data_IF_505265802160
#
_entry.id   IF_505265802160
#
_cell.length_a   1.000
_cell.length_b   1.000
_cell.length_c   1.000
_cell.angle_alpha   90.00
_cell.angle_beta   90.00
_cell.angle_gamma   90.00
#
_symmetry.space_group_name_H-M   'P 1'
#
loop_
_entity.id
_entity.type
_entity.pdbx_description
1 polymer ?
#
# COMPACT_ATOMS: atom_id res chain seq x y z
N UNK A 1 -20.10 5.24 -18.17
CA UNK A 1 -21.26 5.75 -16.69
C UNK A 1 -20.24 6.06 -15.60
N UNK A 2 -19.72 6.98 -15.17
CA UNK A 2 -18.63 7.32 -13.86
C UNK A 2 -19.45 6.37 -12.91
N UNK A 3 -18.84 5.53 -12.22
CA UNK A 3 -18.90 4.67 -11.17
C UNK A 3 -18.84 5.64 -9.76
N UNK A 4 -20.11 5.75 -8.74
CA UNK A 4 -20.01 6.57 -7.91
C UNK A 4 -19.43 5.48 -6.70
N UNK A 5 -18.75 5.85 -5.99
CA UNK A 5 -18.52 5.10 -4.42
C UNK A 5 -19.57 5.43 -3.65
N UNK A 6 -19.51 4.38 -2.96
CA UNK A 6 -20.46 4.85 -1.54
C UNK A 6 -19.40 5.55 -0.61
N UNK A 7 -19.95 5.92 0.51
CA UNK A 7 -18.98 7.28 1.29
C UNK A 7 -18.33 5.92 2.17
N UNK A 8 -18.84 4.30 2.31
CA UNK A 8 -18.19 3.58 3.50
C UNK A 8 -16.86 3.07 2.45
N UNK A 9 -16.80 2.97 0.82
CA UNK A 9 -15.93 2.18 0.20
C UNK A 9 -14.77 3.51 -0.06
N UNK A 10 -15.07 4.82 0.09
CA UNK A 10 -14.07 5.41 0.35
C UNK A 10 -13.18 5.83 1.14
N UNK A 11 -14.23 6.03 2.37
CA UNK A 11 -13.33 5.76 3.71
C UNK A 11 -12.47 4.47 3.83
N UNK A 12 -13.27 3.26 3.15
CA UNK A 12 -12.09 2.05 3.89
C UNK A 12 -11.17 1.88 2.98
N UNK A 13 -10.98 3.22 1.44
CA UNK A 13 -10.08 2.92 0.73
C UNK A 13 -9.10 4.01 1.34
N UNK A 14 -9.28 4.80 1.66
CA UNK A 14 -9.01 6.05 2.42
C UNK A 14 -7.83 5.49 3.57
N UNK A 15 -8.47 4.84 4.49
CA UNK A 15 -7.28 4.26 5.51
C UNK A 15 -6.61 2.88 4.86
N UNK A 16 -7.16 2.43 4.10
CA UNK A 16 -6.20 1.42 3.30
C UNK A 16 -4.95 1.66 2.81
N UNK A 17 -5.46 3.13 1.96
CA UNK A 17 -4.15 4.02 1.40
C UNK A 17 -3.10 4.61 2.53
N UNK A 18 -3.59 4.99 3.78
CA UNK A 18 -2.74 5.64 4.96
C UNK A 18 -1.90 4.74 5.33
N UNK A 19 -2.47 3.31 5.98
CA UNK A 19 -1.99 2.56 6.67
C UNK A 19 -0.88 1.55 5.79
N UNK A 20 -1.15 1.18 4.58
CA UNK A 20 -0.07 0.65 3.78
C UNK A 20 1.22 1.63 3.47
N UNK A 21 0.71 3.21 3.08
CA UNK A 21 1.86 4.28 2.98
C UNK A 21 2.60 4.10 4.45
N UNK A 22 2.49 3.98 5.49
CA UNK A 22 2.70 4.38 6.78
C UNK A 22 3.54 3.11 6.53
N UNK A 23 2.94 1.46 7.10
CA UNK A 23 3.57 0.74 6.82
C UNK A 23 5.02 0.47 6.17
N UNK A 24 4.70 0.77 4.75
CA UNK A 24 5.77 0.58 3.94
C UNK A 24 7.28 1.87 4.20
N UNK A 25 6.51 2.85 4.89
CA UNK A 25 7.11 3.64 5.19
C UNK A 25 7.96 3.07 5.90
N UNK A 26 7.80 3.01 7.17
CA UNK A 26 7.93 2.51 8.69
C UNK A 26 9.42 1.05 8.12
N UNK A 27 9.62 0.29 7.33
CA UNK A 27 9.75 -1.11 6.84
C UNK A 27 11.22 -0.33 6.10
N UNK A 28 11.44 0.51 5.35
CA UNK A 28 12.39 1.35 4.14
C UNK A 28 13.27 2.30 5.65
N UNK A 29 12.40 3.07 6.51
CA UNK A 29 13.08 3.61 7.13
C UNK A 29 14.04 2.72 8.58
N UNK A 30 13.32 1.24 8.55
CA UNK A 30 14.26 0.62 10.05
C UNK A 30 15.25 -0.55 8.91
N UNK A 31 15.32 0.05 7.86
CA UNK A 31 16.22 -0.68 7.17
C UNK A 31 16.65 0.03 6.71
N UNK A 32 16.96 1.57 6.87
CA UNK A 32 17.48 2.45 5.94
C UNK A 32 17.55 2.53 4.17
N UNK A 33 16.45 1.95 3.90
CA UNK A 33 16.17 2.37 2.47
C UNK A 33 16.23 0.51 1.68
N UNK A 34 16.88 -0.04 2.65
CA UNK A 34 17.34 -2.10 2.04
C UNK A 34 16.36 -3.12 2.86
N UNK A 35 15.03 -3.03 2.85
CA UNK A 35 14.54 -3.71 3.81
C UNK A 35 14.44 -5.28 2.91
N UNK A 36 14.59 -6.23 3.82
CA UNK A 36 14.72 -7.46 3.23
C UNK A 36 13.24 -8.44 3.60
N UNK A 37 12.19 -7.73 2.67
CA UNK A 37 11.28 -8.57 1.94
C UNK A 37 10.18 -8.96 3.29
N UNK A 38 9.82 -7.53 4.19
CA UNK A 38 9.05 -7.61 5.49
C UNK A 38 7.32 -7.58 4.83
N UNK A 39 6.66 -9.16 4.53
CA UNK A 39 5.52 -9.04 4.50
C UNK A 39 4.32 -7.75 4.77
N UNK A 40 3.92 -7.01 3.75
CA UNK A 40 2.64 -6.25 4.00
C UNK A 40 1.46 -7.12 3.94
N UNK A 41 0.76 -7.64 4.33
CA UNK A 41 -0.82 -8.43 4.44
C UNK A 41 -1.53 -6.82 3.88
N UNK A 42 -2.48 -7.63 2.58
CA UNK A 42 -3.58 -6.53 1.69
C UNK A 42 -4.77 -6.34 2.78
N UNK A 43 -4.87 -4.82 3.06
CA UNK A 43 -6.03 -4.86 4.04
C UNK A 43 -7.33 -4.75 3.30
N UNK A 44 -7.54 -4.95 1.85
CA UNK A 44 -9.15 -4.74 1.15
C UNK A 44 -9.12 -5.89 0.91
N UNK A 45 -8.19 -7.08 1.25
CA UNK A 45 -8.96 -8.85 0.41
C UNK A 45 -8.62 -9.80 1.63
N UNK A 46 -7.22 -9.50 2.50
CA UNK A 46 -7.00 -9.98 3.48
C UNK A 46 -6.66 -11.53 3.26
N UNK A 47 -6.37 -11.83 1.65
CA UNK A 47 -6.25 -13.06 1.35
C UNK A 47 -4.88 -13.05 1.25
N UNK A 48 -4.13 -12.21 0.79
CA UNK A 48 -2.73 -12.20 0.37
C UNK A 48 -1.80 -11.11 0.57
N UNK A 49 -0.33 -10.84 0.90
CA UNK A 49 0.27 -10.26 0.96
C UNK A 49 0.50 -9.17 -0.46
N UNK A 50 0.57 -7.97 -0.15
CA UNK A 50 1.47 -6.78 -0.89
C UNK A 50 2.46 -6.83 -1.64
N UNK A 51 2.87 -6.89 -2.84
CA UNK A 51 4.19 -6.28 -3.66
C UNK A 51 3.78 -5.18 -3.15
N UNK A 52 5.14 -4.43 -2.56
CA UNK A 52 5.52 -3.20 -2.62
C UNK A 52 6.83 -2.58 -3.47
N UNK A 53 7.27 -1.53 -3.36
CA UNK A 53 8.32 -0.78 -3.63
C UNK A 53 8.28 0.51 -3.09
N UNK A 54 9.27 1.51 -2.43
CA UNK A 54 9.71 2.98 -2.28
C UNK A 54 10.72 3.27 -2.69
N UNK A 55 10.50 4.33 -3.66
CA UNK A 55 11.97 4.76 -4.01
C UNK A 55 12.75 5.75 -2.61
N UNK A 56 12.92 4.76 -1.91
CA UNK A 56 13.72 5.66 -0.90
C UNK A 56 14.78 6.80 -0.79
N UNK A 57 15.51 6.71 -1.77
CA UNK A 57 16.84 7.53 -1.90
C UNK A 57 16.03 8.77 -2.98
N UNK A 58 15.19 8.90 -3.38
CA UNK A 58 14.72 9.83 -4.63
C UNK A 58 13.74 10.62 -4.15
N UNK A 59 12.24 10.41 -4.33
CA UNK A 59 11.45 11.03 -3.96
C UNK A 59 10.42 10.37 -2.84
N UNK A 60 10.49 9.34 -2.47
CA UNK A 60 10.12 8.34 -1.47
C UNK A 60 8.53 7.92 -1.89
N UNK A 61 8.34 7.95 -3.47
CA UNK A 61 7.69 7.49 -4.02
C UNK A 61 6.48 5.98 -3.84
N UNK A 62 5.58 5.62 -3.26
CA UNK A 62 5.91 4.49 -3.10
C UNK A 62 4.43 3.61 -3.83
N UNK A 63 4.89 2.81 -4.26
CA UNK A 63 3.28 1.57 -4.91
C UNK A 63 3.57 0.47 -4.43
N UNK A 64 2.58 -0.02 -4.10
CA UNK A 64 1.61 -1.26 -3.86
C UNK A 64 0.83 -2.13 -4.36
N UNK A 65 0.56 -3.46 -4.65
CA UNK A 65 -0.35 -3.85 -5.37
C UNK A 65 -0.60 -4.80 -4.43
N UNK A 66 -1.67 -5.89 -4.83
CA UNK A 66 -2.47 -6.93 -4.88
C UNK A 66 -2.83 -7.28 -5.67
N UNK A 67 -2.31 -8.98 -6.04
CA UNK A 67 -2.32 -9.51 -7.02
C UNK A 67 -3.68 -10.28 -7.07
N UNK A 68 -4.32 -10.60 -5.84
CA UNK A 68 -5.60 -11.19 -5.71
C UNK A 68 -6.77 -10.17 -5.84
N UNK A 69 -7.06 -9.17 -5.31
CA UNK A 69 -8.24 -7.99 -5.67
C UNK A 69 -7.80 -6.98 -6.83
N UNK A 70 -6.60 -6.46 -7.16
CA UNK A 70 -6.40 -5.80 -7.81
C UNK A 70 -6.24 -4.44 -7.42
N UNK A 71 -6.16 -4.62 -6.19
CA UNK A 71 -5.94 -2.82 -5.26
C UNK A 71 -4.85 -2.00 -5.36
N UNK A 72 -4.24 -1.23 -5.72
CA UNK A 72 -3.33 -0.70 -5.92
C UNK A 72 -3.43 0.60 -5.21
N UNK A 73 -2.07 1.36 -4.69
CA UNK A 73 -1.70 2.18 -3.83
C UNK A 73 -0.32 2.82 -4.71
N UNK A 74 -0.19 4.49 -5.22
CA UNK A 74 0.62 4.81 -5.67
C UNK A 74 0.61 6.32 -4.95
N UNK A 75 1.88 7.00 -4.25
CA UNK A 75 2.48 8.03 -3.36
C UNK A 75 3.38 9.04 -3.64
#
# INVERSE_FOLDING_TARGET
MRRKFSEEEIEKMVAAFTTVSERVLEIYEKSDGNPDGEPIECPMCEKKKLQYFCDWNGNKHIHAHCDHCNWHVAQ
#
